data_IF_877185390876
#
_entry.id   IF_877185390876
#
_cell.length_a   1.000
_cell.length_b   1.000
_cell.length_c   1.000
_cell.angle_alpha   90.00
_cell.angle_beta   90.00
_cell.angle_gamma   90.00
#
_symmetry.space_group_name_H-M   'P 1'
#
loop_
_entity.id
_entity.type
_entity.pdbx_description
1 polymer ?
#
# COMPACT_ATOMS: atom_id res chain seq x y z
N UNK A 1 27.54 -6.42 -4.19
CA UNK A 1 26.21 -5.78 -4.14
C UNK A 1 24.74 -6.70 -4.10
N UNK A 2 24.13 -6.24 -3.13
CA UNK A 2 23.03 -6.80 -2.65
C UNK A 2 22.19 -6.90 -3.10
N UNK A 3 22.03 -8.01 -3.77
CA UNK A 3 20.93 -8.86 -4.69
C UNK A 3 19.59 -9.22 -4.59
N UNK A 4 19.25 -8.56 -3.11
CA UNK A 4 17.83 -8.88 -2.24
C UNK A 4 17.13 -8.13 -2.66
N UNK A 5 17.16 -7.21 -3.74
CA UNK A 5 15.76 -5.82 -4.06
C UNK A 5 14.85 -6.05 -5.11
N UNK A 6 14.02 -7.33 -4.75
CA UNK A 6 13.15 -7.79 -5.23
C UNK A 6 12.33 -8.81 -4.50
N UNK A 7 12.00 -8.66 -3.55
CA UNK A 7 10.29 -9.74 -2.73
C UNK A 7 10.22 -8.91 -1.58
N UNK A 8 9.45 -8.14 -1.79
CA UNK A 8 8.55 -7.20 -0.78
C UNK A 8 7.05 -7.94 -0.35
N UNK A 9 7.01 -8.90 -0.62
CA UNK A 9 4.76 -9.08 -0.27
C UNK A 9 4.07 -8.26 -0.12
N UNK A 10 3.92 -7.28 -0.94
CA UNK A 10 3.55 -6.46 -1.43
C UNK A 10 2.01 -6.41 -2.13
N UNK A 11 1.00 -6.43 -0.86
CA UNK A 11 -0.35 -6.64 -2.18
C UNK A 11 -0.96 -5.79 -2.77
N UNK A 12 -1.44 -5.82 -3.41
CA UNK A 12 -2.00 -4.90 -4.60
C UNK A 12 -1.90 -3.48 -4.11
N UNK A 13 -2.66 -3.54 -2.91
CA UNK A 13 -2.92 -2.18 -1.58
C UNK A 13 -1.25 -1.62 -1.38
N UNK A 14 -0.16 -2.04 -1.08
CA UNK A 14 1.12 -1.39 -1.28
C UNK A 14 1.32 -1.21 -2.73
N UNK A 15 1.18 -1.89 -3.15
CA UNK A 15 1.71 -1.34 -4.58
C UNK A 15 0.88 0.12 -4.73
N UNK A 16 -0.41 0.32 -5.02
CA UNK A 16 -1.12 1.43 -5.00
C UNK A 16 -0.61 2.36 -4.47
N UNK A 17 -0.47 1.69 -3.23
CA UNK A 17 0.06 3.17 -1.83
C UNK A 17 0.51 3.72 -2.77
N UNK A 18 2.15 3.18 -2.87
CA UNK A 18 3.59 3.67 -3.53
C UNK A 18 3.31 4.22 -4.58
N UNK A 19 2.24 3.99 -5.56
CA UNK A 19 2.18 4.24 -6.53
C UNK A 19 1.29 5.54 -6.69
N UNK A 20 0.63 6.31 -5.61
CA UNK A 20 -0.42 7.43 -5.50
C UNK A 20 -1.44 6.86 -6.20
N UNK A 21 -2.12 5.94 -6.26
CA UNK A 21 -3.10 5.69 -7.03
C UNK A 21 -4.53 5.14 -5.81
N UNK A 22 -5.29 6.41 -5.41
CA UNK A 22 -6.49 6.53 -4.54
C UNK A 22 -7.68 5.66 -5.52
N UNK A 23 -7.72 5.54 -6.74
CA UNK A 23 -8.63 5.37 -7.41
C UNK A 23 -8.47 3.70 -7.72
N UNK A 24 -7.11 3.11 -7.22
CA UNK A 24 -6.84 1.31 -7.14
C UNK A 24 -6.98 0.93 -6.18
N UNK A 25 -6.62 2.11 -4.95
CA UNK A 25 -6.46 1.99 -3.21
C UNK A 25 -8.45 1.42 -3.24
N UNK A 26 -9.13 2.60 -3.54
CA UNK A 26 -10.85 2.58 -3.43
C UNK A 26 -11.14 1.08 -3.76
N UNK A 27 -10.65 0.79 -4.96
CA UNK A 27 -11.70 -0.08 -6.32
C UNK A 27 -10.73 -1.69 -5.33
N UNK A 28 -9.77 -2.03 -4.59
CA UNK A 28 -8.86 -3.10 -4.00
C UNK A 28 -10.01 -2.81 -2.53
N UNK A 29 -10.38 -2.38 -1.86
CA UNK A 29 -10.67 -2.07 -0.79
C UNK A 29 -12.07 -2.49 -0.61
N UNK A 30 -13.23 -2.03 -1.83
CA UNK A 30 -13.91 -2.11 -2.40
C UNK A 30 -14.60 -4.09 -2.66
N UNK A 31 -13.09 -4.16 -2.99
CA UNK A 31 -13.20 -6.07 -2.99
C UNK A 31 -12.60 -6.54 -1.95
N UNK A 32 -13.11 -5.87 -0.40
CA UNK A 32 -12.11 -6.51 0.61
C UNK A 32 -10.82 -6.73 1.02
N UNK A 33 -9.67 -5.81 0.19
CA UNK A 33 -8.49 -6.04 0.44
C UNK A 33 -8.19 -5.35 1.80
N UNK A 34 -7.08 -6.03 2.03
CA UNK A 34 -6.67 -6.13 3.90
C UNK A 34 -5.95 -4.57 4.18
N UNK A 35 -6.45 -3.49 4.51
CA UNK A 35 -5.68 -2.36 4.49
C UNK A 35 -4.77 -2.71 5.74
N UNK A 36 -4.79 -3.34 6.64
CA UNK A 36 -3.86 -3.70 7.52
C UNK A 36 -3.00 -5.35 7.29
N UNK A 37 -2.96 -5.43 6.28
CA UNK A 37 -1.68 -6.40 5.75
C UNK A 37 -0.43 -5.92 5.29
N UNK A 38 0.61 -6.34 6.28
CA UNK A 38 1.78 -6.24 6.66
C UNK A 38 2.56 -7.04 5.37
N UNK A 39 3.71 -5.95 4.55
CA UNK A 39 4.57 -6.68 3.68
C UNK A 39 5.68 -7.50 4.35
N UNK A 40 6.80 -7.70 3.68
CA UNK A 40 7.84 -8.17 3.97
C UNK A 40 8.75 -7.49 5.15
N UNK A 41 8.83 -6.15 4.79
CA UNK A 41 9.05 -5.15 5.61
C UNK A 41 8.47 -4.93 6.57
N UNK A 42 7.38 -5.18 6.88
CA UNK A 42 6.70 -5.16 8.32
C UNK A 42 5.77 -4.34 8.27
N UNK A 43 5.42 -3.41 6.87
CA UNK A 43 4.89 -2.38 6.51
C UNK A 43 3.52 -2.63 5.84
N UNK A 44 2.93 -1.49 6.43
CA UNK A 44 1.53 -1.75 5.97
C UNK A 44 1.08 -0.78 4.49
N UNK A 45 0.37 -0.93 3.96
CA UNK A 45 0.08 0.01 2.98
C UNK A 45 0.26 1.14 2.98
N UNK A 46 -0.42 2.01 4.26
CA UNK A 46 -0.16 3.27 4.19
C UNK A 46 1.01 3.92 4.32
N UNK A 47 2.13 3.01 4.96
CA UNK A 47 3.26 3.28 5.38
C UNK A 47 4.23 3.51 4.10
N UNK A 48 3.84 2.44 2.91
CA UNK A 48 4.35 2.49 1.53
C UNK A 48 3.99 3.60 0.82
N UNK A 49 2.86 4.29 1.33
CA UNK A 49 1.98 5.48 0.66
C UNK A 49 3.39 6.68 0.84
N UNK A 50 3.66 7.44 -0.51
CA UNK A 50 3.97 9.08 -0.15
C UNK A 50 3.64 9.90 1.14
N UNK A 51 4.37 10.58 1.87
CA UNK A 51 3.83 11.14 2.74
C UNK A 51 3.05 12.65 1.87
N UNK A 52 1.96 13.16 2.83
CA UNK A 52 0.90 13.60 1.90
C UNK A 52 0.71 13.59 0.80
N UNK A 53 0.45 12.26 0.38
CA UNK A 53 -0.14 11.73 -1.17
C UNK A 53 -2.12 11.33 -0.80
N UNK A 54 -2.24 11.55 -2.15
CA UNK A 54 -3.70 11.01 -1.78
C UNK A 54 -3.88 9.77 -1.78
N UNK A 55 -2.93 8.81 -1.93
CA UNK A 55 -2.81 7.63 -1.30
C UNK A 55 -3.08 7.53 -0.08
N UNK A 56 -2.23 8.05 0.82
CA UNK A 56 -1.92 7.98 1.93
C UNK A 56 -2.83 8.51 2.89
N UNK A 57 -3.69 9.82 2.29
CA UNK A 57 -5.10 10.47 2.92
C UNK A 57 -6.34 9.04 3.01
N UNK A 58 -6.27 8.59 2.03
CA UNK A 58 -7.36 7.32 1.50
C UNK A 58 -7.59 6.18 2.53
N UNK A 59 -5.56 5.88 2.21
CA UNK A 59 -6.16 4.63 3.94
C UNK A 59 -5.70 5.28 4.60
N UNK A 60 -5.37 6.23 5.11
CA UNK A 60 -5.60 6.64 6.45
C UNK A 60 -7.58 6.98 6.47
N UNK A 61 -8.05 7.34 5.70
CA UNK A 61 -9.50 7.40 6.30
C UNK A 61 -10.20 6.12 5.91
N UNK A 62 -9.79 4.84 5.42
CA UNK A 62 -10.49 3.58 5.61
C UNK A 62 -9.61 2.68 6.71
N UNK A 63 -8.75 3.23 7.65
CA UNK A 63 -8.26 2.38 8.61
C UNK A 63 -9.35 2.21 9.96
#
# INVERSE_FOLDING_TARGET
>A
ANVQKGRFLDTPLHAAAQKDCPEIIRLLLDFGANINGRNLELQRPVETAPPSSRAEAVLLLYE
#
